data_IF_746527891630
#
_entry.id   IF_746527891630
#
_cell.length_a   1.000
_cell.length_b   1.000
_cell.length_c   1.000
_cell.angle_alpha   90.00
_cell.angle_beta   90.00
_cell.angle_gamma   90.00
#
_symmetry.space_group_name_H-M   'P 1'
#
loop_
_entity.id
_entity.type
_entity.pdbx_description
1 polymer ?
#
# COMPACT_ATOMS: atom_id res chain seq x y z
N UNK A 1 10.77 -16.32 -2.69
CA UNK A 1 11.17 -14.75 -2.59
C UNK A 1 10.22 -14.00 -2.87
N UNK A 2 9.30 -13.17 -2.44
CA UNK A 2 8.31 -12.52 -2.97
C UNK A 2 8.93 -10.81 -3.23
N UNK A 3 8.32 -10.50 -4.83
CA UNK A 3 8.50 -9.48 -5.13
C UNK A 3 7.30 -8.59 -5.14
N UNK A 4 7.45 -7.23 -4.72
CA UNK A 4 6.40 -6.41 -4.37
C UNK A 4 6.52 -5.26 -5.81
N UNK A 5 5.54 -4.58 -6.31
CA UNK A 5 5.58 -3.63 -7.32
C UNK A 5 4.85 -2.32 -6.79
N UNK A 6 4.77 -1.69 -6.48
CA UNK A 6 3.39 -0.53 -6.83
C UNK A 6 4.09 0.37 -8.32
N UNK A 7 2.76 0.37 -8.65
CA UNK A 7 2.51 1.55 -9.95
C UNK A 7 1.18 1.84 -10.04
N UNK A 8 1.22 3.07 -10.45
CA UNK A 8 0.37 4.05 -11.06
C UNK A 8 -0.78 2.99 -11.94
N UNK A 9 -1.74 3.37 -11.94
CA UNK A 9 -2.92 2.76 -12.43
C UNK A 9 -3.75 4.55 -13.11
N UNK A 10 -4.59 4.20 -13.96
CA UNK A 10 -5.56 5.31 -14.53
C UNK A 10 -5.90 6.15 -13.62
N UNK A 11 -6.10 7.40 -13.88
CA UNK A 11 -6.84 8.27 -12.90
C UNK A 11 -5.94 8.42 -11.54
N UNK A 12 -4.95 8.63 -11.07
CA UNK A 12 -3.93 8.77 -10.00
C UNK A 12 -4.19 7.50 -9.39
N UNK A 13 -4.72 6.59 -9.70
CA UNK A 13 -4.69 5.04 -8.58
C UNK A 13 -3.39 4.75 -8.92
N UNK A 14 -3.34 3.51 -7.18
CA UNK A 14 -2.10 2.52 -6.87
C UNK A 14 -2.48 1.00 -7.01
N UNK A 15 -1.91 0.32 -8.03
CA UNK A 15 -1.88 -1.00 -7.74
C UNK A 15 -0.58 -1.73 -7.00
N UNK A 16 -0.74 -2.27 -6.14
CA UNK A 16 0.33 -3.38 -6.19
C UNK A 16 0.01 -4.45 -6.37
N UNK A 17 1.32 -4.85 -7.32
CA UNK A 17 1.76 -5.97 -7.78
C UNK A 17 2.35 -7.18 -6.63
N UNK A 18 1.95 -8.05 -6.48
CA UNK A 18 2.58 -9.41 -5.52
C UNK A 18 2.90 -10.69 -6.89
N UNK A 19 4.75 -11.18 -6.81
CA UNK A 19 4.97 -11.57 -7.59
C UNK A 19 5.82 -12.64 -6.34
N UNK A 20 4.89 -14.20 -6.17
CA UNK A 20 5.60 -15.48 -5.16
C UNK A 20 5.86 -16.22 -6.27
N UNK A 21 7.54 -16.53 -6.03
CA UNK A 21 8.48 -17.26 -6.88
C UNK A 21 8.49 -18.73 -6.65
N UNK A 22 8.28 -18.58 -5.24
CA UNK A 22 8.42 -20.16 -4.55
C UNK A 22 7.30 -20.32 -4.05
N UNK A 23 6.74 -21.45 -4.42
CA UNK A 23 5.26 -22.10 -3.89
C UNK A 23 5.52 -22.33 -2.52
N UNK A 24 6.43 -22.05 -1.62
CA UNK A 24 6.66 -22.67 -0.16
C UNK A 24 6.26 -21.31 0.58
N UNK A 25 6.17 -20.25 -0.13
CA UNK A 25 6.13 -18.31 0.75
C UNK A 25 4.43 -18.57 0.62
N UNK A 26 3.74 -19.52 0.18
CA UNK A 26 2.26 -19.17 0.72
C UNK A 26 1.67 -19.65 2.18
N UNK A 27 2.87 -20.24 2.28
CA UNK A 27 2.93 -21.65 4.01
C UNK A 27 3.25 -20.08 4.78
N UNK A 28 3.39 -18.92 4.36
CA UNK A 28 3.57 -17.80 5.54
C UNK A 28 2.01 -17.50 5.81
N UNK A 29 2.28 -17.23 7.40
CA UNK A 29 0.57 -16.54 7.12
C UNK A 29 0.11 -15.43 6.88
N UNK A 30 0.94 -14.54 6.92
CA UNK A 30 0.78 -13.34 6.41
C UNK A 30 0.55 -13.03 5.16
N UNK A 31 1.41 -13.51 3.66
CA UNK A 31 1.23 -14.01 2.32
C UNK A 31 -0.37 -14.76 2.07
N UNK A 32 -0.41 -15.56 2.99
CA UNK A 32 -1.92 -16.48 2.98
C UNK A 32 -2.86 -15.45 3.28
N UNK A 33 -2.58 -14.77 3.86
CA UNK A 33 -3.68 -13.52 4.52
C UNK A 33 -4.09 -12.04 3.37
N UNK A 34 -2.84 -12.45 2.68
CA UNK A 34 -2.61 -11.37 2.07
C UNK A 34 -3.09 -11.70 0.85
N UNK A 35 -2.89 -12.99 -0.08
CA UNK A 35 -2.98 -13.91 -1.00
C UNK A 35 -5.26 -13.78 -1.11
N UNK A 36 -5.38 -13.87 0.01
CA UNK A 36 -7.20 -14.45 0.24
C UNK A 36 -7.78 -13.04 -0.14
N UNK A 37 -7.41 -11.62 0.38
CA UNK A 37 -8.31 -10.53 -0.33
C UNK A 37 -7.42 -10.17 -1.44
N UNK A 38 -6.12 -11.12 -1.95
CA UNK A 38 -5.94 -10.61 -3.26
C UNK A 38 -6.28 -11.17 -4.58
N UNK A 39 -6.50 -11.22 -5.57
CA UNK A 39 -6.98 -11.17 -6.78
C UNK A 39 -5.32 -11.79 -7.63
N UNK A 40 -5.68 -13.21 -8.48
CA UNK A 40 -4.56 -13.21 -9.38
C UNK A 40 -4.97 -12.93 -10.42
N UNK A 41 -3.47 -12.68 -10.69
CA UNK A 41 -3.32 -12.69 -12.77
C UNK A 41 -3.01 -13.14 -13.98
N UNK A 42 -4.28 -14.04 -14.18
CA UNK A 42 -4.43 -14.54 -15.44
C UNK A 42 -2.97 -14.55 -16.44
N UNK A 43 -2.40 -15.76 -16.40
CA UNK A 43 -0.95 -15.75 -17.25
C UNK A 43 0.15 -15.03 -16.58
N UNK A 44 0.12 -14.61 -15.10
CA UNK A 44 0.92 -13.37 -14.65
C UNK A 44 2.24 -14.06 -14.39
N UNK A 45 3.59 -13.88 -14.83
CA UNK A 45 4.71 -14.28 -14.81
C UNK A 45 5.38 -14.13 -13.91
N UNK A 46 5.61 -12.80 -13.88
CA UNK A 46 6.69 -12.10 -13.14
C UNK A 46 5.99 -11.48 -11.84
N UNK A 47 4.37 -11.27 -11.89
CA UNK A 47 3.70 -10.82 -10.74
C UNK A 47 2.50 -11.78 -10.54
N UNK A 48 1.71 -12.21 -10.41
CA UNK A 48 0.53 -13.42 -10.09
C UNK A 48 -0.11 -12.80 -9.06
N UNK A 49 -0.18 -11.75 -8.53
CA UNK A 49 -1.29 -11.43 -7.89
C UNK A 49 -1.70 -9.82 -8.21
N UNK A 50 -2.73 -8.93 -8.01
CA UNK A 50 -2.81 -7.89 -7.17
C UNK A 50 -3.40 -8.03 -5.74
N UNK A 51 -3.07 -7.16 -4.88
CA UNK A 51 -3.35 -6.87 -3.74
C UNK A 51 -3.83 -5.36 -3.06
N UNK A 52 -4.89 -5.79 -2.25
CA UNK A 52 -4.94 -4.25 -1.56
C UNK A 52 -3.51 -3.90 -0.61
N UNK A 53 -3.58 -2.47 -1.29
CA UNK A 53 -2.13 -1.79 -0.50
C UNK A 53 -1.90 -1.49 0.53
N UNK A 54 -3.18 -1.89 1.61
CA UNK A 54 -2.96 -1.73 2.55
C UNK A 54 -1.89 -2.94 3.84
N UNK A 55 -1.73 -3.70 2.72
CA UNK A 55 -0.61 -4.92 2.88
C UNK A 55 0.56 -4.54 3.01
N UNK A 56 1.06 -3.96 2.39
CA UNK A 56 2.17 -2.96 1.62
C UNK A 56 3.04 -3.25 3.14
N UNK A 57 2.67 -2.79 3.73
CA UNK A 57 3.62 -2.21 5.37
C UNK A 57 3.58 -3.15 6.40
N UNK A 58 2.67 -4.27 6.33
CA UNK A 58 2.91 -5.65 6.79
C UNK A 58 3.61 -6.04 6.28
N UNK A 59 3.46 -7.02 4.85
CA UNK A 59 4.43 -7.43 4.00
C UNK A 59 5.96 -7.25 4.21
N UNK A 60 6.20 -5.69 4.29
CA UNK A 60 8.01 -5.71 4.37
C UNK A 60 8.31 -5.49 5.70
N UNK A 61 7.41 -5.11 6.73
CA UNK A 61 7.54 -4.99 8.21
C UNK A 61 7.97 -6.26 9.40
N UNK A 62 7.52 -7.49 8.68
CA UNK A 62 6.81 -8.47 8.67
C UNK A 62 7.59 -10.02 8.54
N UNK A 63 8.39 -9.66 7.49
CA UNK A 63 8.94 -10.81 6.38
C UNK A 63 9.96 -10.37 6.54
N UNK A 64 11.15 -11.37 6.27
CA UNK A 64 12.29 -11.19 6.51
C UNK A 64 12.63 -10.84 5.09
N UNK A 65 13.91 -9.67 5.21
CA UNK A 65 13.82 -8.38 4.07
C UNK A 65 14.68 -9.44 3.25
N UNK A 66 15.58 -10.40 3.67
CA UNK A 66 15.65 -11.61 2.51
C UNK A 66 14.81 -12.09 1.23
N UNK A 67 13.82 -12.11 1.79
CA UNK A 67 13.02 -13.01 1.01
C UNK A 67 12.04 -11.86 0.71
N UNK A 68 11.94 -11.01 0.63
CA UNK A 68 11.57 -9.59 -0.33
C UNK A 68 12.06 -8.86 -0.72
N UNK A 69 11.40 -8.56 -2.37
CA UNK A 69 12.13 -7.30 -3.53
C UNK A 69 10.84 -6.87 -3.52
N UNK A 70 11.56 -5.36 -3.20
CA UNK A 70 10.87 -4.12 -3.70
C UNK A 70 11.46 -3.70 -5.20
N UNK A 71 10.91 -3.55 -6.28
CA UNK A 71 11.18 -3.32 -7.56
C UNK A 71 11.32 -1.82 -8.10
N UNK A 72 12.76 -1.77 -8.17
CA UNK A 72 13.08 -0.35 -8.44
C UNK A 72 12.92 0.39 -9.40
N UNK A 73 11.98 0.08 -10.48
CA UNK A 73 10.74 0.63 -11.12
C UNK A 73 9.41 1.06 -10.37
N UNK A 74 9.54 1.03 -9.19
CA UNK A 74 8.07 1.39 -8.00
C UNK A 74 8.18 2.82 -7.70
N UNK A 75 6.78 3.41 -7.98
CA UNK A 75 6.53 4.02 -7.60
C UNK A 75 7.15 4.68 -5.92
N UNK A 76 7.96 5.44 -5.24
CA UNK A 76 8.52 5.78 -4.38
C UNK A 76 7.43 6.29 -3.11
N UNK A 77 6.54 6.81 -3.07
CA UNK A 77 5.97 7.38 -2.53
C UNK A 77 4.18 7.50 -3.07
N UNK A 78 3.54 7.27 -2.05
CA UNK A 78 2.17 7.89 -1.94
C UNK A 78 1.50 8.29 -1.19
N UNK A 79 -0.06 9.03 -0.90
CA UNK A 79 -0.46 9.26 0.03
C UNK A 79 -1.88 8.59 0.00
N UNK A 80 -2.15 8.46 1.47
CA UNK A 80 -3.18 7.31 2.27
C UNK A 80 -3.90 8.18 3.28
N UNK A 81 -5.38 7.42 3.57
CA UNK A 81 -5.95 7.68 4.19
C UNK A 81 -7.15 6.39 4.89
N UNK A 82 -7.58 6.42 6.00
CA UNK A 82 -8.90 4.76 5.90
C UNK A 82 -9.58 5.69 6.77
N UNK A 83 -10.97 5.24 6.43
CA UNK A 83 -11.62 5.81 7.93
C UNK A 83 -11.72 5.30 8.72
N UNK A 84 -12.82 5.57 9.94
CA UNK A 84 -12.73 5.71 11.39
C UNK A 84 -12.79 4.11 11.78
N UNK A 85 -13.19 3.00 10.90
CA UNK A 85 -12.73 1.62 11.11
C UNK A 85 -11.76 0.66 10.70
N UNK A 86 -11.26 1.44 9.76
CA UNK A 86 -10.16 0.92 8.53
C UNK A 86 -10.76 0.02 7.88
N UNK A 87 -11.94 -0.07 7.40
CA UNK A 87 -12.54 -0.84 6.49
C UNK A 87 -12.36 -0.54 5.03
N UNK A 88 -12.02 0.83 4.64
CA UNK A 88 -11.99 1.58 3.50
C UNK A 88 -10.89 2.42 3.31
N UNK A 89 -9.72 1.76 2.86
CA UNK A 89 -8.80 2.84 2.63
C UNK A 89 -8.72 3.21 1.13
N UNK A 90 -8.08 4.95 1.17
CA UNK A 90 -8.17 5.67 0.17
C UNK A 90 -6.77 6.06 -0.40
N UNK A 91 -6.00 5.46 -1.22
CA UNK A 91 -4.34 5.71 -1.83
C UNK A 91 -4.44 6.62 -3.36
N UNK A 92 -4.09 7.84 -2.84
CA UNK A 92 -3.64 8.54 -4.37
C UNK A 92 -2.13 9.04 -4.65
N UNK A 93 -1.71 8.84 -5.87
CA UNK A 93 -0.06 9.28 -6.31
C UNK A 93 0.36 11.19 -5.92
N UNK A 94 -1.41 11.70 -6.21
CA UNK A 94 -1.37 13.27 -5.98
C UNK A 94 -2.42 13.10 -5.96
N UNK A 95 -2.41 14.77 -4.57
CA UNK A 95 -3.90 14.72 -3.96
C UNK A 95 -4.53 15.78 -4.83
N UNK A 96 -5.66 15.13 -5.23
CA UNK A 96 -6.75 15.77 -6.29
C UNK A 96 -8.32 16.64 -5.06
N UNK A 97 -8.70 17.33 -6.19
CA UNK A 97 -10.01 17.81 -4.90
C UNK A 97 -11.33 17.08 -5.34
N UNK A 98 -10.97 15.98 -5.81
CA UNK A 98 -12.11 14.58 -5.52
C UNK A 98 -11.51 13.85 -4.31
N UNK A 99 -10.66 13.90 -4.10
CA UNK A 99 -9.68 12.90 -3.31
C UNK A 99 -10.12 13.53 -1.87
N UNK A 100 -10.09 14.98 -2.17
CA UNK A 100 -9.69 16.01 -0.57
C UNK A 100 -11.77 16.03 -0.37
N UNK A 101 -12.58 15.90 -1.18
CA UNK A 101 -13.85 15.49 -1.00
C UNK A 101 -14.19 14.96 -0.24
N UNK A 102 -13.57 13.13 -0.43
CA UNK A 102 -13.60 12.47 -0.05
C UNK A 102 -13.13 12.18 1.45
N UNK A 103 -12.32 12.80 1.26
CA UNK A 103 -11.64 12.73 2.80
C UNK A 103 -12.43 13.78 3.77
N UNK A 104 -13.31 14.54 3.30
CA UNK A 104 -14.09 15.07 4.10
C UNK A 104 -15.22 14.39 4.54
N UNK A 105 -15.50 13.82 3.90
CA UNK A 105 -17.33 12.74 4.30
C UNK A 105 -16.84 11.72 4.89
N UNK A 106 -15.23 11.00 4.90
CA UNK A 106 -14.68 10.59 6.03
C UNK A 106 -14.55 10.75 7.16
N UNK A 107 -15.35 12.43 7.86
CA UNK A 107 -14.40 12.95 8.98
C UNK A 107 -13.35 13.23 9.04
N UNK A 108 -12.96 13.34 7.94
CA UNK A 108 -11.57 14.57 7.82
C UNK A 108 -10.01 13.90 8.55
N UNK A 109 -9.55 12.40 8.78
CA UNK A 109 -8.78 11.56 9.42
C UNK A 109 -7.52 12.13 8.88
N UNK A 110 -6.68 11.49 9.67
CA UNK A 110 -5.00 11.95 9.50
C UNK A 110 -4.66 11.42 7.87
N UNK A 111 -3.97 12.15 7.13
CA UNK A 111 -3.57 12.13 5.84
C UNK A 111 -2.33 11.74 6.02
N UNK A 112 -1.82 10.45 5.49
CA UNK A 112 0.11 9.97 5.72
C UNK A 112 0.32 9.98 4.24
N UNK A 113 1.83 9.94 4.64
CA UNK A 113 2.31 10.43 2.98
C UNK A 113 3.15 8.87 3.37
N UNK A 114 3.17 7.77 2.82
CA UNK A 114 3.85 5.88 2.73
C UNK A 114 5.07 6.51 1.47
N UNK A 115 6.24 6.16 1.84
CA UNK A 115 7.43 6.56 1.31
C UNK A 115 8.40 5.08 1.50
N UNK A 116 8.68 4.60 0.05
CA UNK A 116 9.62 3.27 -0.23
C UNK A 116 10.84 3.59 -0.52
N UNK A 117 11.67 2.89 0.99
CA UNK A 117 13.33 2.99 0.47
C UNK A 117 13.63 1.99 -0.41
N UNK A 118 13.59 1.49 -1.43
CA UNK A 118 14.10 0.47 -2.59
C UNK A 118 15.46 -0.37 -1.81
N UNK A 119 16.16 0.81 -1.53
CA UNK A 119 17.52 0.00 -1.01
C UNK A 119 17.65 -0.28 0.07
N UNK A 120 16.97 0.15 1.08
CA UNK A 120 16.94 -0.34 2.25
C UNK A 120 15.85 -1.37 2.63
N UNK A 121 14.86 -1.71 1.70
CA UNK A 121 14.00 -2.30 1.41
C UNK A 121 12.81 -1.91 2.73
N UNK A 122 12.85 -0.64 2.86
CA UNK A 122 12.07 -0.60 3.84
C UNK A 122 10.76 0.67 3.34
N UNK A 123 9.68 0.59 4.21
CA UNK A 123 8.55 1.65 4.01
C UNK A 123 8.22 2.86 5.26
N UNK A 124 8.02 3.75 5.69
CA UNK A 124 8.00 5.07 6.32
C UNK A 124 6.91 5.44 6.34
N UNK A 125 5.67 5.54 6.98
CA UNK A 125 4.41 6.62 6.98
C UNK A 125 4.50 7.71 7.67
N UNK A 126 4.39 8.51 7.74
CA UNK A 126 4.24 9.95 8.27
C UNK A 126 2.69 10.95 8.22
N UNK A 127 2.63 11.10 9.09
CA UNK A 127 1.16 12.25 9.44
C UNK A 127 1.59 13.60 8.26
N UNK A 128 1.26 14.26 7.20
CA UNK A 128 1.25 14.92 6.47
C UNK A 128 -0.13 15.98 6.69
N UNK A 129 -1.07 15.76 7.15
CA UNK A 129 -1.80 16.56 7.12
C UNK A 129 -2.89 16.24 8.06
N UNK A 130 -3.20 16.75 9.15
CA UNK A 130 -4.51 16.40 10.26
C UNK A 130 -5.48 17.36 10.08
N UNK A 131 -6.92 17.54 10.43
CA UNK A 131 -8.06 18.26 11.17
C UNK A 131 -7.48 19.44 11.68
N UNK A 132 -7.45 20.70 11.75
CA UNK A 132 -7.07 21.68 12.68
C UNK A 132 -7.95 21.45 13.97
N UNK A 133 -7.55 21.08 15.07
CA UNK A 133 -8.68 21.22 15.93
C UNK A 133 -8.47 22.43 16.73
N UNK A 134 -9.80 23.43 16.45
CA UNK A 134 -9.36 24.48 17.40
C UNK A 134 -9.20 24.17 18.67
N UNK A 135 -7.78 25.14 18.63
CA UNK A 135 -7.50 24.74 19.98
C UNK A 135 -8.66 26.27 20.59
N UNK A 136 -9.49 25.84 21.79
CA UNK A 136 -10.00 26.71 22.51
C UNK A 136 -9.19 27.33 23.33
N UNK A 137 -9.02 28.38 23.20
CA UNK A 137 -8.09 29.31 23.61
C UNK A 137 -8.97 29.77 24.45
#
# INVERSE_FOLDING_TARGET
MIRLKLEREKKNGIILKVGIVNKEEVNNPIIRRVLFEGQEIKGGRKYNYIIPLKFLIPIVNNINNEEVVIEKSSLLSYIEYSDEYDEHYYYIQEVTPSYMKNWRKCGCPKIYKVTLDVNKKSVNKEVIFNKISSILN
#
